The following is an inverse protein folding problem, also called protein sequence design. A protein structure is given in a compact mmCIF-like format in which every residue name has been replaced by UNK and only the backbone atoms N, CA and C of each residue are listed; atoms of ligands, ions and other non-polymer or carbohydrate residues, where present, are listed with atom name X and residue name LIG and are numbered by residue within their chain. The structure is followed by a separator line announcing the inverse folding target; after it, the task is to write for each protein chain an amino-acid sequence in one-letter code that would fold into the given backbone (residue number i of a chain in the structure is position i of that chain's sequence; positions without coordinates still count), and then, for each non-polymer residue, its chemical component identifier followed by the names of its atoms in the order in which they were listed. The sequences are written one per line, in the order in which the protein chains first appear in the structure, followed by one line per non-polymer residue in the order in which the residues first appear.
data_IF_861188234607
#
_entry.id   IF_861188234607
#
_cell.length_a   1.000
_cell.length_b   1.000
_cell.length_c   1.000
_cell.angle_alpha   90.00
_cell.angle_beta   90.00
_cell.angle_gamma   90.00
#
_symmetry.space_group_name_H-M   'P 1'
#
loop_
_entity.id
_entity.type
_entity.pdbx_description
1 polymer ?
#
# COMPACT_ATOMS: atom_id res chain seq x y z
N UNK A 1 17.23 3.39 -12.53
CA UNK A 1 16.23 2.44 -12.62
C UNK A 1 15.02 3.28 -12.85
N UNK A 2 14.10 3.29 -14.12
CA UNK A 2 13.15 3.48 -14.63
C UNK A 2 11.69 3.16 -13.62
N UNK A 3 10.89 3.13 -13.57
CA UNK A 3 9.72 3.18 -13.73
C UNK A 3 9.05 1.70 -14.54
N UNK A 4 9.16 1.80 -15.11
CA UNK A 4 8.90 0.15 -16.29
C UNK A 4 9.95 -0.53 -15.95
N UNK A 5 11.07 -0.23 -15.73
CA UNK A 5 12.21 -1.09 -15.44
C UNK A 5 12.03 -2.06 -14.08
N UNK A 6 11.77 -1.30 -13.14
CA UNK A 6 11.20 -1.78 -11.57
C UNK A 6 9.93 -2.86 -12.03
N UNK A 7 8.72 -2.16 -12.61
CA UNK A 7 7.94 -2.95 -12.60
C UNK A 7 8.36 -4.63 -13.66
N UNK A 8 9.05 -4.20 -14.93
CA UNK A 8 9.76 -5.47 -15.42
C UNK A 8 10.26 -6.68 -14.43
N UNK A 9 11.19 -5.70 -13.44
CA UNK A 9 11.94 -6.54 -12.72
C UNK A 9 11.05 -7.24 -11.49
N UNK A 10 9.73 -6.62 -11.22
CA UNK A 10 8.92 -6.83 -10.42
C UNK A 10 8.25 -7.79 -10.59
N UNK A 11 7.71 -8.30 -12.08
CA UNK A 11 6.75 -9.15 -12.27
C UNK A 11 7.64 -10.19 -13.03
N UNK A 12 9.05 -10.34 -13.38
CA UNK A 12 9.86 -11.30 -13.39
C UNK A 12 10.15 -12.43 -11.71
N UNK A 13 10.43 -11.35 -10.93
CA UNK A 13 10.34 -11.58 -9.48
C UNK A 13 9.25 -12.15 -8.72
N UNK A 14 8.19 -12.06 -8.92
CA UNK A 14 7.08 -12.51 -8.57
C UNK A 14 6.34 -13.77 -9.70
N UNK A 15 6.67 -14.13 -10.58
CA UNK A 15 6.28 -15.59 -11.14
C UNK A 15 7.42 -16.79 -10.88
N UNK A 16 8.93 -15.93 -10.91
CA UNK A 16 9.89 -16.91 -10.10
C UNK A 16 9.57 -17.59 -8.74
N UNK A 17 8.13 -16.75 -8.09
CA UNK A 17 8.31 -17.24 -6.80
C UNK A 17 6.75 -17.51 -6.74
N UNK A 18 5.93 -17.63 -7.71
CA UNK A 18 5.17 -18.19 -7.94
C UNK A 18 3.48 -17.00 -7.26
N UNK A 19 4.19 -15.26 -6.89
CA UNK A 19 3.61 -14.74 -6.17
C UNK A 19 2.38 -13.77 -7.44
N UNK A 20 2.36 -13.97 -8.66
CA UNK A 20 1.64 -13.79 -9.41
C UNK A 20 0.30 -14.38 -9.72
N UNK A 21 0.15 -15.24 -8.39
CA UNK A 21 -1.08 -16.56 -8.57
C UNK A 21 -2.13 -15.78 -7.14
N UNK A 22 -1.03 -14.46 -6.66
CA UNK A 22 -2.54 -14.16 -5.15
C UNK A 22 -3.20 -13.18 -6.07
N UNK A 23 -4.28 -13.06 -5.34
CA UNK A 23 -5.36 -12.44 -5.89
C UNK A 23 -5.50 -10.60 -5.00
N UNK A 24 -6.10 -10.08 -6.26
CA UNK A 24 -5.52 -8.25 -6.15
C UNK A 24 -6.00 -7.93 -4.74
N UNK A 25 -7.12 -8.61 -3.92
CA UNK A 25 -7.52 -8.24 -2.42
C UNK A 25 -6.52 -8.52 -1.74
N UNK A 26 -5.82 -9.52 -1.68
CA UNK A 26 -4.54 -9.91 -0.57
C UNK A 26 -3.37 -9.02 -0.96
N UNK A 27 -2.79 -8.85 -2.29
CA UNK A 27 -1.87 -7.80 -2.48
C UNK A 27 -2.38 -6.31 -1.73
N UNK A 28 -4.02 -6.02 -1.97
CA UNK A 28 -3.85 -4.84 -1.37
C UNK A 28 -4.05 -5.30 0.19
N UNK A 29 -4.61 -5.45 0.73
CA UNK A 29 -4.42 -5.81 2.13
C UNK A 29 -2.80 -5.75 2.92
N UNK A 30 -2.06 -6.75 1.84
CA UNK A 30 -0.71 -6.42 1.95
C UNK A 30 0.57 -4.87 2.19
N UNK A 31 -0.64 -4.56 1.21
CA UNK A 31 0.38 -3.10 1.14
C UNK A 31 -0.47 -1.97 1.69
N UNK A 32 -1.15 -1.91 2.48
CA UNK A 32 -2.49 -1.49 3.41
C UNK A 32 -0.96 -2.03 5.39
N UNK A 33 -0.82 -3.14 5.33
CA UNK A 33 -0.25 -3.61 6.16
C UNK A 33 1.01 -3.40 6.10
N UNK A 34 1.84 -2.92 5.39
CA UNK A 34 2.87 -1.97 5.02
C UNK A 34 3.02 -0.56 5.35
N UNK A 35 1.52 -0.03 4.99
CA UNK A 35 1.72 1.42 5.37
C UNK A 35 1.24 1.62 7.07
N UNK A 36 0.96 0.63 7.48
CA UNK A 36 0.72 0.34 9.12
C UNK A 36 1.84 0.57 9.65
N UNK A 37 3.05 -0.37 9.41
CA UNK A 37 4.22 -0.60 9.23
C UNK A 37 5.12 0.94 9.13
N UNK A 38 5.03 1.55 8.31
CA UNK A 38 5.30 3.02 7.99
C UNK A 38 4.99 3.92 9.00
N UNK A 39 3.92 4.08 9.26
CA UNK A 39 3.38 4.62 10.00
C UNK A 39 2.81 4.41 11.84
N UNK A 40 3.71 3.51 11.79
CA UNK A 40 4.02 3.13 13.36
C UNK A 40 5.37 3.62 13.55
N UNK A 41 6.51 3.52 12.67
CA UNK A 41 7.62 4.06 12.73
C UNK A 41 8.01 5.47 12.99
N UNK A 42 6.85 6.50 11.96
CA UNK A 42 6.79 7.79 11.98
C UNK A 42 6.35 8.29 13.23
N UNK A 43 5.40 7.68 14.01
CA UNK A 43 4.56 7.53 15.22
C UNK A 43 5.88 7.58 16.42
N UNK A 44 6.62 6.41 16.37
CA UNK A 44 7.68 6.64 17.55
C UNK A 44 8.89 7.71 17.03
N UNK A 45 9.12 7.85 16.22
CA UNK A 45 10.01 8.69 15.46
C UNK A 45 9.91 10.20 15.75
N UNK A 46 8.46 10.64 16.00
CA UNK A 46 7.88 12.06 16.07
C UNK A 46 7.56 12.58 17.76
N UNK A 47 7.67 10.85 18.45
CA UNK A 47 7.24 11.03 19.83
C UNK A 47 6.09 11.22 20.01
N UNK A 48 5.03 10.87 19.03
CA UNK A 48 3.23 10.99 19.17
C UNK A 48 3.13 9.37 19.90
N UNK A 49 4.28 8.32 19.73
CA UNK A 49 4.03 6.89 20.56
C UNK A 49 5.00 6.88 21.79
N UNK A 50 5.17 6.73 23.11
CA UNK A 50 6.28 6.92 24.04
C UNK A 50 6.70 5.15 23.68
N UNK A 51 7.98 5.30 24.00
CA UNK A 51 9.18 4.34 23.85
C UNK A 51 8.71 3.41 25.18
N UNK A 52 8.20 1.89 25.24
CA UNK A 52 7.78 1.35 26.49
C UNK A 52 8.57 -0.28 25.96
N UNK A 53 8.42 -0.81 26.76
CA UNK A 53 9.21 -2.62 26.95
C UNK A 53 9.00 -3.05 25.36
N UNK A 54 7.57 -2.70 25.14
CA UNK A 54 7.23 -3.66 23.65
C UNK A 54 7.52 -2.49 22.78
N UNK A 55 8.18 -1.46 22.65
CA UNK A 55 8.28 -0.36 21.63
C UNK A 55 9.21 -1.51 20.50
N UNK A 56 9.14 -1.41 19.01
CA UNK A 56 10.22 -1.48 17.95
C UNK A 56 10.71 -0.24 18.07
N UNK A 57 12.39 -1.23 18.16
CA UNK A 57 13.61 -0.50 17.87
C UNK A 57 13.62 0.48 16.84
N UNK A 58 13.97 1.90 17.07
CA UNK A 58 13.29 2.78 15.25
C UNK A 58 14.44 2.39 14.80
N UNK A 59 14.99 1.51 13.88
CA UNK A 59 15.50 0.80 12.81
C UNK A 59 15.42 1.30 11.47
N UNK A 60 15.86 2.73 10.93
CA UNK A 60 16.07 3.12 9.82
C UNK A 60 15.72 2.20 8.37
N UNK A 61 16.60 0.70 8.33
CA UNK A 61 16.76 -0.02 7.54
C UNK A 61 15.23 -0.94 7.79
N UNK A 62 14.54 -1.07 8.38
CA UNK A 62 13.42 -1.28 8.49
C UNK A 62 11.99 -0.44 7.82
N UNK A 63 12.35 0.54 7.85
CA UNK A 63 11.41 1.55 7.46
C UNK A 63 11.41 2.01 5.83
N UNK A 64 13.14 1.89 5.54
CA UNK A 64 13.71 2.01 3.84
C UNK A 64 12.93 0.65 2.87
N UNK A 65 12.94 0.00 4.12
CA UNK A 65 12.37 -1.67 3.43
C UNK A 65 10.48 -1.39 3.20
N UNK A 66 10.20 -1.60 4.33
CA UNK A 66 9.18 -1.02 4.15
C UNK A 66 8.28 -0.16 3.16
N UNK A 67 8.99 0.86 3.29
CA UNK A 67 8.87 2.19 2.24
C UNK A 67 9.16 1.27 0.66
N UNK A 68 9.73 0.55 0.06
CA UNK A 68 10.24 -0.13 -1.06
C UNK A 68 9.59 -1.04 -1.31
N UNK A 69 9.02 -1.56 -0.33
CA UNK A 69 7.83 -2.91 -0.05
C UNK A 69 6.52 -2.10 -0.86
N UNK A 70 5.95 -1.49 -0.31
CA UNK A 70 4.96 -0.39 -0.15
C UNK A 70 4.80 0.16 -1.92
N UNK A 71 6.05 0.53 -1.88
CA UNK A 71 6.02 0.99 -3.71
C UNK A 71 6.35 -0.40 -4.54
N UNK A 72 6.97 -1.00 -4.33
CA UNK A 72 6.45 -2.36 -5.21
C UNK A 72 5.07 -3.17 -5.28
N UNK A 73 4.45 -2.71 -4.26
CA UNK A 73 2.72 -3.69 -4.35
C UNK A 73 1.66 -2.56 -4.77
N UNK A 74 2.22 -1.01 -4.91
CA UNK A 74 1.16 0.17 -5.28
C UNK A 74 1.70 0.30 -6.89
N UNK A 75 2.74 -0.63 -7.38
CA UNK A 75 3.31 -0.64 -8.98
C UNK A 75 2.34 -1.30 -9.46
N UNK A 76 1.79 -0.56 -10.89
CA UNK A 76 0.45 -0.61 -11.25
C UNK A 76 0.58 -1.70 -12.52
N UNK A 77 1.59 -2.53 -12.69
CA UNK A 77 1.35 -4.14 -13.37
C UNK A 77 0.81 -4.76 -12.16
N UNK A 78 0.62 -4.94 -11.03
CA UNK A 78 0.46 -5.84 -9.95
C UNK A 78 -1.11 -5.87 -10.41
N UNK A 79 -1.56 -7.44 -10.87
CA UNK A 79 -2.86 -7.50 -11.09
C UNK A 79 -4.42 -7.04 -10.18
N UNK A 80 -3.34 -6.44 -9.29
CA UNK A 80 -4.92 -5.26 -8.43
C UNK A 80 -5.64 -4.50 -8.97
N UNK A 81 -4.78 -3.28 -10.15
CA UNK A 81 -5.83 -2.75 -11.28
C UNK A 81 -6.64 -3.46 -12.27
N UNK A 82 -6.06 -4.10 -12.96
CA UNK A 82 -6.51 -4.80 -13.87
C UNK A 82 -7.80 -5.94 -13.81
N UNK A 83 -7.77 -6.70 -12.72
CA UNK A 83 -8.86 -7.60 -12.84
C UNK A 83 -10.12 -7.21 -11.60
N UNK A 84 -10.17 -6.61 -10.73
CA UNK A 84 -11.06 -6.05 -9.80
C UNK A 84 -11.94 -4.99 -10.56
N UNK A 85 -12.88 -5.63 -10.95
CA UNK A 85 -14.30 -4.84 -11.48
C UNK A 85 -14.75 -4.02 -9.93
N UNK A 86 -14.61 -4.73 -8.64
CA UNK A 86 -15.07 -4.44 -7.17
C UNK A 86 -14.12 -2.91 -6.83
N UNK A 87 -12.70 -3.13 -7.37
CA UNK A 87 -12.34 -2.24 -6.42
C UNK A 87 -11.94 -0.85 -7.45
N UNK A 88 -12.36 -0.94 -8.63
CA UNK A 88 -12.55 0.32 -9.47
C UNK A 88 -13.85 0.96 -9.63
N UNK A 89 -14.92 0.19 -8.81
CA UNK A 89 -15.93 0.41 -8.51
C UNK A 89 -16.26 1.18 -7.07
N UNK A 90 -15.39 0.45 -6.24
CA UNK A 90 -15.33 1.33 -5.01
C UNK A 90 -14.17 2.38 -5.03
N UNK A 91 -13.46 2.57 -5.59
CA UNK A 91 -12.39 4.16 -5.92
C UNK A 91 -13.38 4.99 -6.63
N UNK A 92 -13.95 4.76 -7.65
CA UNK A 92 -14.50 5.37 -8.83
C UNK A 92 -15.89 6.14 -7.79
N UNK A 93 -16.79 5.04 -6.78
CA UNK A 93 -17.83 5.46 -6.25
C UNK A 93 -17.20 6.15 -4.74
N UNK A 94 -15.90 6.43 -4.23
CA UNK A 94 -15.17 7.18 -2.94
C UNK A 94 -14.93 8.52 -3.68
N UNK A 95 -14.20 8.65 -4.98
CA UNK A 95 -14.12 10.07 -5.77
C UNK A 95 -15.38 10.49 -6.43
N UNK A 96 -16.56 9.72 -6.99
CA UNK A 96 -17.43 10.26 -6.92
C UNK A 96 -18.41 10.84 -5.66
N UNK A 97 -18.40 10.51 -4.91
CA UNK A 97 -19.14 10.63 -3.77
C UNK A 97 -18.78 12.64 -3.25
N UNK A 98 -18.01 12.79 -3.88
CA UNK A 98 -17.91 14.22 -3.58
C UNK A 98 -18.85 15.21 -3.92
N UNK A 99 -19.63 15.28 -4.89
CA UNK A 99 -21.06 15.75 -5.33
C UNK A 99 -22.42 15.65 -4.95
N UNK A 100 -22.34 14.72 -3.20
CA UNK A 100 -23.85 14.78 -3.29
C UNK A 100 -24.06 15.37 -1.97
N UNK A 101 -22.86 16.37 -1.36
CA UNK A 101 -23.09 17.28 0.08
C UNK A 101 -23.68 18.65 -0.17
N UNK A 102 -24.23 19.02 -1.42
CA UNK A 102 -25.45 20.04 -1.18
C UNK A 102 -26.25 20.03 -1.70
N UNK A 103 -26.99 18.99 -0.43
CA UNK A 103 -28.90 19.72 -0.63
C UNK A 103 -29.20 19.27 0.86
N UNK A 104 -27.96 19.84 2.16
CA UNK A 104 -28.50 19.32 3.44
C UNK A 104 -29.37 21.39 3.93
N UNK A 105 -29.86 21.88 3.58
CA UNK A 105 -30.83 22.98 4.08
C UNK A 105 -30.75 22.88 5.42
N UNK A 106 -30.66 23.40 6.50
CA UNK A 106 -31.06 23.95 7.72
C UNK A 106 -32.31 24.93 7.41
#
# INVERSE_FOLDING_TARGET
MSLSEMQKTKQKFDRRRGWDKFDASNVFVHLVEELGEIGRHINYEEGYKEKGKNSPDINRKELEREFAQTLILNAPETAVFRRTAVFRRHVLEAHSGSHLLTNLRF
#
